data_IF_190058299268
#
_entry.id   IF_190058299268
#
_cell.length_a   1.000
_cell.length_b   1.000
_cell.length_c   1.000
_cell.angle_alpha   90.00
_cell.angle_beta   90.00
_cell.angle_gamma   90.00
#
_symmetry.space_group_name_H-M   'P 1'
#
loop_
_entity.id
_entity.type
_entity.pdbx_description
1 polymer ?
#
# COMPACT_ATOMS: atom_id res chain seq x y z
N UNK A 1 -18.07 -18.80 -26.38
CA UNK A 1 -16.66 -18.73 -26.43
C UNK A 1 -16.74 -17.97 -24.45
N UNK A 2 -16.57 -18.27 -23.34
CA UNK A 2 -17.15 -17.80 -22.15
C UNK A 2 -15.51 -16.97 -21.76
N UNK A 3 -15.51 -15.70 -21.57
CA UNK A 3 -14.34 -15.16 -21.41
C UNK A 3 -13.65 -15.97 -19.86
N UNK A 4 -12.18 -15.97 -19.92
CA UNK A 4 -11.89 -16.64 -19.32
C UNK A 4 -11.78 -15.33 -17.46
N UNK A 5 -12.05 -14.39 -18.08
CA UNK A 5 -12.71 -13.04 -16.51
C UNK A 5 -13.83 -13.89 -15.76
N UNK A 6 -14.63 -14.12 -16.88
CA UNK A 6 -16.15 -14.01 -16.48
C UNK A 6 -15.79 -15.88 -15.76
N UNK A 7 -15.30 -16.80 -15.69
CA UNK A 7 -15.01 -18.17 -15.11
C UNK A 7 -14.51 -17.64 -13.77
N UNK A 8 -13.15 -16.79 -13.84
CA UNK A 8 -12.70 -16.59 -12.94
C UNK A 8 -13.56 -15.99 -11.41
N UNK A 9 -14.07 -14.71 -12.05
CA UNK A 9 -14.92 -14.21 -11.72
C UNK A 9 -15.95 -14.69 -10.95
N UNK A 10 -16.78 -15.36 -11.53
CA UNK A 10 -17.33 -16.46 -10.59
C UNK A 10 -17.07 -18.01 -9.65
N UNK A 11 -15.87 -18.07 -10.04
CA UNK A 11 -15.44 -18.79 -8.97
C UNK A 11 -14.69 -17.86 -7.68
N UNK A 12 -14.43 -16.69 -7.75
CA UNK A 12 -14.24 -16.09 -6.66
C UNK A 12 -15.52 -15.09 -6.00
N UNK A 13 -16.59 -14.87 -6.84
CA UNK A 13 -18.17 -14.60 -6.43
C UNK A 13 -18.69 -16.10 -4.93
N UNK A 14 -17.92 -17.45 -5.50
CA UNK A 14 -18.54 -18.53 -5.05
C UNK A 14 -17.79 -18.40 -3.60
N UNK A 15 -16.76 -18.30 -2.96
CA UNK A 15 -15.49 -18.43 -1.75
C UNK A 15 -15.73 -16.31 -1.31
N UNK A 16 -16.57 -15.65 -1.80
CA UNK A 16 -16.40 -14.10 -1.25
C UNK A 16 -16.91 -13.94 0.13
N UNK A 17 -18.06 -14.86 0.06
CA UNK A 17 -19.31 -14.71 2.12
C UNK A 17 -18.22 -15.94 2.57
N UNK A 18 -17.83 -16.29 2.48
CA UNK A 18 -17.14 -17.35 3.62
C UNK A 18 -15.52 -16.75 3.46
N UNK A 19 -15.11 -16.40 2.64
CA UNK A 19 -13.49 -15.45 2.93
C UNK A 19 -14.11 -14.36 3.99
N UNK A 20 -15.08 -13.13 4.15
CA UNK A 20 -15.94 -12.28 4.17
C UNK A 20 -15.96 -12.59 5.63
N UNK A 21 -16.63 -13.90 6.18
CA UNK A 21 -16.88 -14.85 7.48
C UNK A 21 -15.93 -14.39 8.74
N UNK A 22 -15.15 -15.68 7.69
CA UNK A 22 -14.00 -16.00 7.98
C UNK A 22 -12.64 -15.01 8.73
N UNK A 23 -12.82 -13.51 8.01
CA UNK A 23 -12.10 -12.37 8.54
C UNK A 23 -12.75 -11.30 9.29
N UNK A 24 -14.01 -11.33 9.61
CA UNK A 24 -14.76 -10.49 9.51
C UNK A 24 -14.95 -9.52 10.87
N UNK A 25 -14.61 -10.27 12.35
CA UNK A 25 -14.09 -9.89 13.22
C UNK A 25 -12.63 -10.22 13.85
N UNK A 26 -12.14 -10.72 12.74
CA UNK A 26 -10.37 -10.67 12.78
C UNK A 26 -9.32 -9.66 13.40
N UNK A 27 -10.06 -8.15 12.51
CA UNK A 27 -9.36 -7.19 13.09
C UNK A 27 -10.33 -6.50 14.94
N UNK A 28 -11.01 -7.00 15.28
CA UNK A 28 -11.90 -6.44 16.58
C UNK A 28 -10.82 -6.69 17.64
N UNK A 29 -10.15 -8.01 17.70
CA UNK A 29 -8.74 -8.39 18.43
C UNK A 29 -7.85 -8.14 17.85
N UNK A 30 -7.34 -6.99 17.44
CA UNK A 30 -5.96 -6.77 16.61
C UNK A 30 -6.03 -5.15 16.80
N UNK A 31 -6.03 -4.85 18.01
CA UNK A 31 -6.33 -3.15 17.82
C UNK A 31 -5.29 -2.30 17.02
N UNK A 32 -3.98 -3.21 16.82
CA UNK A 32 -3.05 -2.65 16.52
C UNK A 32 -3.05 -2.22 14.82
N UNK A 33 -3.16 -3.67 14.64
CA UNK A 33 -3.87 -4.16 12.76
C UNK A 33 -5.19 -3.10 12.47
N UNK A 34 -5.97 -3.29 13.08
CA UNK A 34 -7.40 -1.85 13.07
C UNK A 34 -6.46 -0.46 13.19
N UNK A 35 -5.87 -0.29 14.18
CA UNK A 35 -5.17 0.97 13.54
C UNK A 35 -4.30 1.54 13.18
N UNK A 36 -3.66 0.59 12.33
CA UNK A 36 -2.84 0.85 10.93
C UNK A 36 -3.57 0.86 9.86
N UNK A 37 -4.84 0.16 9.36
CA UNK A 37 -6.15 0.09 8.61
C UNK A 37 -6.44 1.72 8.76
N UNK A 38 -6.76 1.99 9.83
CA UNK A 38 -7.64 3.49 10.28
C UNK A 38 -6.75 4.56 9.52
N UNK A 39 -5.10 4.65 9.87
CA UNK A 39 -4.82 5.26 9.42
C UNK A 39 -4.35 5.54 8.54
N UNK A 40 -4.18 4.38 7.32
CA UNK A 40 -3.86 4.75 6.02
C UNK A 40 -4.93 5.04 5.20
N UNK A 41 -6.58 4.67 6.08
CA UNK A 41 -7.62 5.12 5.49
C UNK A 41 -7.91 6.36 5.25
N UNK A 42 -7.42 6.86 6.82
CA UNK A 42 -7.96 8.35 7.25
C UNK A 42 -6.75 9.25 6.11
N UNK A 43 -5.46 8.93 6.12
CA UNK A 43 -4.38 9.41 4.76
C UNK A 43 -5.50 9.65 3.33
N UNK A 44 -5.39 8.33 2.80
CA UNK A 44 -6.51 8.49 1.51
C UNK A 44 -7.51 9.68 1.98
N UNK A 45 -8.41 9.57 2.72
CA UNK A 45 -10.06 10.12 3.06
C UNK A 45 -9.30 11.54 2.35
N UNK A 46 -7.96 12.03 3.03
CA UNK A 46 -7.69 13.10 2.91
C UNK A 46 -6.83 13.68 1.74
N UNK A 47 -6.86 12.22 1.37
CA UNK A 47 -5.84 13.09 0.27
C UNK A 47 -6.56 13.54 -1.16
N UNK A 48 -6.50 14.48 -1.16
CA UNK A 48 -7.13 14.80 -2.90
C UNK A 48 -6.42 13.78 -4.21
N UNK A 49 -7.67 14.12 -5.05
CA UNK A 49 -6.87 13.14 -6.08
C UNK A 49 -6.15 14.04 -6.79
N UNK A 50 -4.99 13.51 -7.41
CA UNK A 50 -3.76 13.93 -7.52
C UNK A 50 -2.33 14.12 -6.42
N UNK A 51 -2.95 14.00 -5.71
CA UNK A 51 -2.30 14.10 -3.73
C UNK A 51 -0.89 13.52 -3.92
N UNK A 52 -0.21 13.73 -3.20
CA UNK A 52 1.24 12.73 -2.77
C UNK A 52 1.38 12.28 -1.77
N UNK A 53 1.99 11.30 -1.64
CA UNK A 53 1.85 10.24 -0.38
C UNK A 53 3.44 10.13 -0.31
N UNK A 54 4.16 9.77 1.03
CA UNK A 54 5.35 9.77 1.06
C UNK A 54 5.86 8.78 2.09
N UNK A 55 5.68 7.49 1.47
CA UNK A 55 5.78 6.24 2.94
C UNK A 55 6.77 6.02 3.21
N UNK A 56 7.66 5.71 4.37
CA UNK A 56 8.75 5.40 4.57
C UNK A 56 8.56 4.10 5.51
N UNK A 57 9.10 2.78 4.84
CA UNK A 57 9.38 1.36 5.90
C UNK A 57 10.35 0.44 5.44
N UNK A 58 10.77 -0.17 6.56
CA UNK A 58 11.85 -1.07 6.60
C UNK A 58 11.67 -1.79 5.40
N UNK A 59 12.84 -1.70 4.43
CA UNK A 59 13.29 -2.64 3.32
C UNK A 59 14.23 -4.21 3.66
N UNK A 60 13.51 -4.99 2.55
CA UNK A 60 14.26 -5.58 2.54
C UNK A 60 15.02 -6.52 0.83
N UNK A 61 15.95 -7.04 0.51
CA UNK A 61 16.13 -7.32 -1.41
C UNK A 61 15.88 -8.78 -1.05
N UNK A 62 14.70 -9.28 -0.24
CA UNK A 62 14.34 -10.57 -0.23
C UNK A 62 13.24 -10.43 -1.21
N UNK A 63 12.58 -11.26 -1.92
CA UNK A 63 11.32 -11.60 -2.56
C UNK A 63 10.23 -11.37 -1.20
N UNK A 64 10.41 -11.85 -0.41
CA UNK A 64 8.81 -11.80 0.62
C UNK A 64 9.34 -10.84 1.82
N UNK A 65 7.90 -10.68 2.91
CA UNK A 65 8.12 -9.77 3.66
C UNK A 65 8.33 -10.57 4.95
N UNK A 66 9.38 -10.26 6.04
CA UNK A 66 10.62 -10.40 6.59
C UNK A 66 9.88 -10.23 7.85
N UNK A 67 9.34 -11.05 9.17
CA UNK A 67 8.90 -10.37 10.53
C UNK A 67 10.06 -10.20 11.30
N UNK A 68 10.47 -9.39 12.24
CA UNK A 68 11.75 -9.27 12.57
C UNK A 68 11.18 -8.60 14.24
N UNK A 69 11.59 -8.76 15.54
CA UNK A 69 11.51 -8.37 16.60
C UNK A 69 11.78 -6.77 16.90
N UNK A 70 11.33 -6.26 16.68
CA UNK A 70 11.57 -4.44 17.18
C UNK A 70 11.39 -4.02 18.46
N UNK A 71 12.13 -3.36 19.17
CA UNK A 71 11.47 -3.27 20.38
C UNK A 71 10.74 -2.76 21.57
N UNK A 72 9.79 -2.24 20.45
CA UNK A 72 8.54 -1.91 20.82
C UNK A 72 7.38 -3.12 20.62
N UNK A 73 7.33 -3.43 19.27
CA UNK A 73 6.22 -4.73 19.05
C UNK A 73 7.11 -5.11 17.92
N UNK A 74 6.45 -6.06 17.29
CA UNK A 74 6.84 -6.96 16.27
C UNK A 74 6.89 -6.26 15.23
N UNK A 75 8.12 -6.06 13.91
CA UNK A 75 7.45 -4.71 13.04
C UNK A 75 8.44 -6.17 11.59
N UNK A 76 7.82 -5.09 10.16
CA UNK A 76 8.15 -6.37 9.19
C UNK A 76 8.73 -5.50 8.24
N UNK A 77 9.61 -5.75 7.55
CA UNK A 77 10.71 -5.19 6.70
C UNK A 77 10.64 -6.06 5.41
N UNK A 78 10.17 -5.24 4.21
CA UNK A 78 8.87 -5.28 2.60
C UNK A 78 9.80 -5.11 1.70
N UNK A 79 9.84 -6.10 0.60
CA UNK A 79 10.76 -6.19 -1.36
C UNK A 79 10.14 -4.41 -1.28
N UNK A 80 10.66 -3.32 -1.43
CA UNK A 80 10.36 -2.22 -1.88
C UNK A 80 9.63 -2.10 -3.60
N UNK A 81 9.88 -3.20 -4.21
CA UNK A 81 8.45 -3.49 -5.46
C UNK A 81 7.14 -4.32 -5.35
N UNK A 82 7.34 -4.97 -3.90
CA UNK A 82 5.69 -5.31 -3.98
C UNK A 82 5.20 -4.61 -2.84
N UNK A 83 5.74 -3.62 -2.22
CA UNK A 83 4.70 -2.21 -1.57
C UNK A 83 4.19 -1.69 -2.71
N UNK A 84 5.36 -1.23 -3.93
CA UNK A 84 5.35 -0.35 -4.83
C UNK A 84 3.99 -0.86 -5.43
N UNK A 85 3.32 -2.18 -5.82
CA UNK A 85 2.36 -3.12 -6.03
C UNK A 85 1.57 -2.56 -5.40
N UNK A 86 1.48 -3.15 -4.26
CA UNK A 86 -0.03 -2.86 -3.02
C UNK A 86 -0.45 -0.97 -3.19
N UNK A 87 0.41 -0.51 -3.48
CA UNK A 87 -0.05 0.89 -3.50
C UNK A 87 -0.18 1.14 -5.07
N UNK A 88 0.08 0.27 -5.97
CA UNK A 88 -0.58 0.59 -7.20
C UNK A 88 -1.95 -0.12 -7.50
N UNK A 89 -2.46 -1.31 -6.32
CA UNK A 89 -3.62 -1.30 -6.06
C UNK A 89 -4.74 -0.73 -5.34
N UNK A 90 -3.51 0.06 -4.95
CA UNK A 90 -4.84 1.29 -3.96
C UNK A 90 -5.22 2.32 -5.05
N UNK A 91 -4.71 2.21 -6.65
CA UNK A 91 -4.38 3.73 -7.48
C UNK A 91 -3.75 4.78 -7.02
N UNK A 92 -2.89 4.56 -6.34
CA UNK A 92 -1.42 5.32 -5.93
C UNK A 92 -0.09 4.53 -6.43
N UNK A 93 0.27 5.81 -7.59
CA UNK A 93 1.56 5.34 -8.79
C UNK A 93 2.67 5.52 -8.49
N UNK A 94 3.70 4.86 -7.63
CA UNK A 94 4.77 5.17 -7.52
C UNK A 94 5.73 6.30 -8.42
N UNK A 95 6.30 7.06 -8.34
CA UNK A 95 6.68 8.02 -9.55
C UNK A 95 8.28 8.13 -8.65
N UNK A 96 8.30 8.31 -7.20
CA UNK A 96 10.19 8.09 -7.29
C UNK A 96 10.31 6.89 -5.68
N UNK A 97 11.78 6.75 -5.65
CA UNK A 97 11.89 5.71 -4.60
C UNK A 97 13.11 6.07 -4.19
N UNK A 98 13.86 6.01 -3.11
CA UNK A 98 14.61 6.33 -2.30
C UNK A 98 15.25 4.50 -1.89
N UNK A 99 15.76 3.76 -2.04
CA UNK A 99 16.46 2.72 -0.95
C UNK A 99 17.77 2.98 -0.25
N UNK A 100 17.73 3.46 1.22
CA UNK A 100 18.74 3.50 1.46
C UNK A 100 19.24 2.18 2.27
N UNK A 101 20.46 2.42 2.20
CA UNK A 101 21.75 0.86 3.17
C UNK A 101 21.64 1.92 4.21
N UNK A 102 21.74 1.81 5.46
CA UNK A 102 22.27 2.53 6.19
C UNK A 102 23.79 1.92 6.65
N UNK A 103 24.40 0.96 5.93
CA UNK A 103 25.38 0.17 6.32
C UNK A 103 25.24 -0.63 7.71
N UNK A 104 24.57 -1.96 7.20
CA UNK A 104 24.70 -3.29 7.88
C UNK A 104 24.85 -3.72 9.66
N UNK A 105 24.67 -2.53 10.70
CA UNK A 105 24.89 -2.77 12.09
C UNK A 105 23.32 -3.69 12.56
N UNK A 106 22.04 -3.16 11.59
CA UNK A 106 20.74 -3.34 12.09
C UNK A 106 20.24 -4.41 10.98
N UNK A 107 20.54 -4.78 9.65
CA UNK A 107 20.02 -5.80 8.64
C UNK A 107 18.67 -5.42 7.60
N UNK A 108 18.69 -4.29 7.76
CA UNK A 108 17.54 -3.64 6.88
C UNK A 108 17.42 -2.53 6.36
N UNK A 109 17.27 -2.51 5.03
CA UNK A 109 17.18 -1.15 4.32
C UNK A 109 16.34 -0.57 4.81
N UNK A 110 16.12 1.33 4.37
CA UNK A 110 15.52 1.94 4.95
C UNK A 110 15.06 2.75 3.26
N UNK A 111 13.55 2.66 3.16
CA UNK A 111 12.98 2.91 2.30
C UNK A 111 11.76 3.79 2.34
N UNK A 112 11.94 4.79 1.74
CA UNK A 112 11.13 5.90 1.09
C UNK A 112 10.45 5.68 -0.64
N UNK A 113 8.95 6.03 -0.41
CA UNK A 113 8.32 5.88 -1.82
C UNK A 113 7.41 7.04 -1.91
N UNK A 114 7.59 7.28 -2.95
CA UNK A 114 6.36 8.93 -3.41
C UNK A 114 5.89 8.36 -3.96
N UNK A 115 4.51 8.52 -4.16
CA UNK A 115 3.63 7.75 -5.10
C UNK A 115 2.28 8.90 -4.63
N UNK A 116 1.78 9.01 -6.19
CA UNK A 116 0.32 10.12 -6.58
C UNK A 116 -0.73 9.18 -6.40
N UNK A 117 -1.51 9.44 -5.86
CA UNK A 117 -3.21 9.03 -6.15
C UNK A 117 -3.69 9.80 -7.35
N UNK A 118 -3.96 8.61 -8.32
CA UNK A 118 -4.03 9.52 -9.51
C UNK A 118 -5.54 9.73 -9.78
N UNK A 119 -5.30 11.08 -10.51
CA UNK A 119 -6.67 12.03 -10.66
C UNK A 119 -8.01 10.93 -11.18
N UNK A 120 -8.99 11.38 -10.80
CA UNK A 120 -10.18 11.01 -12.28
C UNK A 120 -10.31 11.13 -13.69
N UNK A 121 -10.32 9.97 -14.50
CA UNK A 121 -10.00 9.71 -16.01
C UNK A 121 -10.36 10.90 -16.35
N UNK A 122 -9.71 11.56 -17.40
CA UNK A 122 -10.21 13.28 -17.64
C UNK A 122 -9.87 14.50 -17.04
N UNK A 123 -9.08 14.52 -16.13
CA UNK A 123 -8.20 15.89 -14.98
C UNK A 123 -6.85 15.52 -15.60
N UNK A 124 -6.60 16.83 -16.33
CA UNK A 124 -4.92 17.35 -16.63
C UNK A 124 -4.36 18.00 -15.19
N UNK A 125 -3.30 17.30 -14.77
CA UNK A 125 -3.06 17.61 -13.82
C UNK A 125 -1.95 19.03 -14.10
N UNK A 126 -1.62 19.09 -15.28
CA UNK A 126 -0.90 20.34 -15.38
C UNK A 126 -2.05 21.92 -15.51
N UNK A 127 -3.02 21.86 -15.20
CA UNK A 127 -4.04 23.08 -15.53
C UNK A 127 -4.18 23.65 -14.14
N UNK A 128 -3.82 23.13 -12.80
CA UNK A 128 -4.22 23.48 -12.15
C UNK A 128 -3.00 24.23 -11.45
N UNK A 129 -2.03 24.60 -11.74
CA UNK A 129 -0.34 24.85 -11.13
C UNK A 129 -0.57 26.16 -11.82
N UNK A 130 -1.38 27.06 -12.95
CA UNK A 130 -0.85 28.15 -13.44
C UNK A 130 -1.95 29.44 -13.27
N UNK A 131 -2.38 29.65 -11.77
CA UNK A 131 -2.78 30.88 -12.01
C UNK A 131 -2.29 31.26 -10.35
N UNK A 132 -0.94 31.73 -10.29
CA UNK A 132 -0.92 33.09 -9.07
C UNK A 132 -0.03 33.94 -10.22
N UNK A 133 -0.62 34.97 -10.58
CA UNK A 133 -0.06 36.21 -10.99
C UNK A 133 0.62 37.10 -9.89
#
# INVERSE_FOLDING_TARGET
MVDHQDVTGAAYDGVVELYASMFADRLETQPFARAVVATFAEQARVLARGGLLLVSFFATDGPDPVRFDHKVAPASSWPADRFAELLAGAGLTTFARLLHDPASERGFLEAHVLARLEPEPGVDPGRTARRCT
#
